data_IF_150825339550
#
_entry.id   IF_150825339550
#
_cell.length_a   1.000
_cell.length_b   1.000
_cell.length_c   1.000
_cell.angle_alpha   90.00
_cell.angle_beta   90.00
_cell.angle_gamma   90.00
#
_symmetry.space_group_name_H-M   'P 1'
#
loop_
_entity.id
_entity.type
_entity.pdbx_description
1 polymer ?
#
# COMPACT_ATOMS: atom_id res chain seq x y z
N UNK A 1 -3.10 -26.06 -2.33
CA UNK A 1 -3.28 -24.66 -1.33
C UNK A 1 -2.30 -23.84 -1.84
N UNK A 2 -2.00 -22.57 -2.86
CA UNK A 2 -0.69 -22.08 -3.13
C UNK A 2 0.54 -21.57 -1.99
N UNK A 3 1.20 -21.86 -2.27
CA UNK A 3 1.83 -20.48 -1.52
C UNK A 3 1.79 -19.71 -1.07
N UNK A 4 1.77 -18.37 -1.84
CA UNK A 4 1.06 -17.20 -2.00
C UNK A 4 -0.51 -17.34 -0.50
N UNK A 5 -1.01 -17.93 -1.00
CA UNK A 5 -2.45 -18.09 -0.21
C UNK A 5 -2.33 -18.34 1.46
N UNK A 6 -1.22 -18.86 1.77
CA UNK A 6 -0.32 -19.35 2.98
C UNK A 6 0.24 -17.67 3.69
N UNK A 7 1.17 -17.11 2.78
CA UNK A 7 1.77 -16.22 3.01
C UNK A 7 0.26 -14.98 3.39
N UNK A 8 -0.64 -15.16 2.48
CA UNK A 8 -1.79 -13.77 2.49
C UNK A 8 -2.36 -14.40 4.09
N UNK A 9 -2.91 -15.13 4.68
CA UNK A 9 -3.39 -15.65 6.11
C UNK A 9 -2.35 -15.20 7.46
N UNK A 10 -0.99 -15.47 6.99
CA UNK A 10 -0.62 -15.61 8.26
C UNK A 10 0.28 -13.81 8.28
N UNK A 11 0.10 -13.20 7.37
CA UNK A 11 0.36 -11.84 7.12
C UNK A 11 -0.83 -11.03 7.94
N UNK A 12 -2.02 -11.75 6.95
CA UNK A 12 -3.13 -10.93 7.54
C UNK A 12 -3.70 -11.14 9.13
N UNK A 13 -3.51 -12.39 9.50
CA UNK A 13 -3.57 -12.48 10.88
C UNK A 13 -2.58 -11.81 12.17
N UNK A 14 -0.96 -11.94 11.82
CA UNK A 14 -0.16 -11.34 12.33
C UNK A 14 -0.73 -9.43 12.45
N UNK A 15 -0.91 -8.92 11.19
CA UNK A 15 -1.80 -7.37 11.32
C UNK A 15 -2.73 -7.17 11.87
N UNK A 16 -3.97 -8.29 12.39
CA UNK A 16 -4.88 -8.16 12.66
C UNK A 16 -4.69 -8.47 14.24
N UNK A 17 -3.49 -9.24 14.81
CA UNK A 17 -2.97 -9.29 15.83
C UNK A 17 -2.11 -8.26 16.59
N UNK A 18 -1.40 -7.45 15.94
CA UNK A 18 -0.41 -6.52 15.82
C UNK A 18 -1.53 -5.38 16.47
N UNK A 19 -2.85 -5.15 15.70
CA UNK A 19 -3.98 -3.94 15.57
C UNK A 19 -4.41 -3.27 16.86
N UNK A 20 -4.76 -5.42 17.65
CA UNK A 20 -5.39 -5.69 18.59
C UNK A 20 -4.22 -5.32 20.21
N UNK A 21 -3.09 -5.37 19.85
CA UNK A 21 -1.88 -5.50 20.56
C UNK A 21 -1.90 -3.73 20.47
N UNK A 22 -1.72 -2.99 19.61
CA UNK A 22 -1.43 -1.46 19.73
C UNK A 22 -2.73 -0.99 20.16
N UNK A 23 -4.24 -1.34 19.82
CA UNK A 23 -5.03 -0.85 20.52
C UNK A 23 -5.85 -1.19 21.91
N UNK A 24 -5.12 -2.14 22.36
CA UNK A 24 -5.75 -2.80 23.65
C UNK A 24 -5.74 -1.26 24.68
N UNK A 25 -6.76 -1.36 25.06
CA UNK A 25 -7.28 -0.19 26.43
C UNK A 25 -6.53 -0.19 27.68
N UNK A 26 -5.78 -2.13 28.39
CA UNK A 26 -5.28 -1.78 29.52
C UNK A 26 -3.64 -1.56 29.45
N UNK A 27 -3.16 -1.16 28.13
CA UNK A 27 -1.74 -0.86 27.95
C UNK A 27 -1.22 0.68 28.45
N UNK A 28 -0.67 1.01 28.63
CA UNK A 28 0.24 2.21 28.56
C UNK A 28 0.40 3.07 27.59
N UNK A 29 0.77 2.31 26.46
CA UNK A 29 0.73 2.87 25.25
C UNK A 29 -0.45 2.47 24.33
N UNK A 30 -1.59 2.76 24.30
CA UNK A 30 -3.02 3.12 23.81
C UNK A 30 -2.51 3.70 22.67
N UNK A 31 -2.73 3.27 21.22
CA UNK A 31 -2.85 3.76 19.98
C UNK A 31 -3.88 3.73 20.12
N UNK A 32 -4.72 4.83 19.48
CA UNK A 32 -6.53 5.22 18.77
C UNK A 32 -6.43 4.16 17.27
N UNK A 33 -7.01 3.57 16.86
CA UNK A 33 -7.29 2.66 15.99
C UNK A 33 -6.86 3.30 14.61
N UNK A 34 -7.63 4.63 14.26
CA UNK A 34 -7.49 5.23 13.63
C UNK A 34 -6.00 5.28 13.02
N UNK A 35 -4.79 5.45 13.84
CA UNK A 35 -3.35 5.83 13.86
C UNK A 35 -2.48 4.46 13.98
N UNK A 36 -3.25 3.43 14.74
CA UNK A 36 -2.97 1.73 14.56
C UNK A 36 -2.66 1.70 13.14
N UNK A 37 -3.76 1.58 12.48
CA UNK A 37 -4.26 1.80 11.13
C UNK A 37 -3.17 1.99 10.20
N UNK A 38 -3.30 3.30 10.10
CA UNK A 38 -2.05 4.00 9.69
C UNK A 38 -0.82 3.77 9.28
N UNK A 39 -0.39 3.41 10.65
CA UNK A 39 0.93 3.14 11.13
C UNK A 39 1.43 1.57 10.39
N UNK A 40 0.09 0.96 10.97
CA UNK A 40 0.61 -0.60 9.67
C UNK A 40 0.16 -0.21 8.36
N UNK A 41 -0.38 0.35 7.34
CA UNK A 41 -0.09 1.02 6.39
C UNK A 41 0.97 1.12 5.88
N UNK A 42 1.82 2.40 6.75
CA UNK A 42 2.64 3.14 6.23
C UNK A 42 4.12 2.04 6.37
N UNK A 43 3.79 1.33 7.12
CA UNK A 43 4.87 -0.09 6.80
C UNK A 43 4.46 -1.49 6.07
N UNK A 44 3.52 -1.41 5.61
CA UNK A 44 3.33 -2.30 4.56
C UNK A 44 3.95 -1.46 2.82
N UNK A 45 4.16 -0.06 2.68
CA UNK A 45 4.27 0.85 1.88
C UNK A 45 5.41 0.74 1.78
N UNK A 46 6.18 0.91 2.91
CA UNK A 46 7.53 1.22 3.19
C UNK A 46 8.44 0.05 2.93
N UNK A 47 7.82 -1.36 3.28
CA UNK A 47 8.31 -2.60 2.51
C UNK A 47 8.31 -3.02 1.64
N UNK A 48 7.08 -2.82 1.05
CA UNK A 48 6.94 -2.87 -0.27
C UNK A 48 7.87 -2.14 -1.12
N UNK A 49 8.20 -0.36 -0.72
CA UNK A 49 9.14 0.00 -1.55
C UNK A 49 10.70 -0.34 -1.29
N UNK A 50 11.04 -1.39 -0.31
CA UNK A 50 12.23 -1.65 0.22
C UNK A 50 12.98 -3.20 -0.96
N UNK A 51 11.32 -3.67 -0.84
CA UNK A 51 11.35 -5.12 -1.48
C UNK A 51 11.30 -5.10 -3.02
N UNK A 52 11.04 -4.15 -3.31
CA UNK A 52 10.68 -3.81 -4.84
C UNK A 52 12.54 -2.64 -5.20
N UNK A 53 13.24 -2.39 -4.25
CA UNK A 53 14.19 -1.67 -4.67
C UNK A 53 14.30 -0.35 -4.99
N UNK A 54 13.09 -0.12 -4.57
CA UNK A 54 12.57 1.77 -4.95
C UNK A 54 13.06 2.60 -3.65
N UNK A 55 12.86 1.86 -2.49
CA UNK A 55 14.03 2.29 -0.94
C UNK A 55 15.61 1.57 -0.65
N UNK A 56 15.84 2.19 -1.78
CA UNK A 56 17.29 1.15 -1.84
C UNK A 56 18.31 1.65 -0.71
N UNK A 57 19.18 0.58 -0.42
CA UNK A 57 20.34 1.04 0.71
C UNK A 57 21.07 2.68 0.05
N UNK A 58 21.19 3.08 -1.21
CA UNK A 58 21.53 4.46 -1.71
C UNK A 58 20.58 5.01 -1.03
N UNK A 59 19.33 4.96 -1.11
CA UNK A 59 18.38 6.07 -0.79
C UNK A 59 18.18 6.04 0.91
N UNK A 60 18.41 5.24 1.56
CA UNK A 60 18.66 5.03 3.11
C UNK A 60 20.14 6.02 3.52
N UNK A 61 21.26 5.88 2.91
CA UNK A 61 22.27 6.43 2.90
C UNK A 61 22.25 8.23 2.73
N UNK A 62 21.31 8.76 1.49
CA UNK A 62 20.94 10.24 1.45
C UNK A 62 19.54 10.46 2.37
N UNK A 63 19.22 9.83 2.56
CA UNK A 63 18.35 10.42 3.91
C UNK A 63 18.87 10.54 5.23
N UNK A 64 20.23 9.75 4.76
CA UNK A 64 21.45 9.98 6.62
C UNK A 64 20.38 9.00 7.61
N UNK A 65 19.53 7.93 6.93
CA UNK A 65 19.00 7.16 8.14
C UNK A 65 19.85 5.54 8.26
N UNK A 66 19.55 4.99 8.94
CA UNK A 66 19.97 3.45 8.77
C UNK A 66 18.55 2.44 8.44
N UNK A 67 18.94 1.40 7.71
CA UNK A 67 17.90 1.11 7.73
C UNK A 67 17.23 0.32 8.76
N UNK A 68 18.11 -0.23 10.01
CA UNK A 68 17.44 -0.89 11.06
C UNK A 68 16.79 0.50 11.83
N UNK A 69 17.03 1.78 11.78
CA UNK A 69 16.05 2.73 12.59
C UNK A 69 14.58 2.89 11.88
N UNK A 70 13.81 1.94 11.18
CA UNK A 70 13.08 1.72 10.49
C UNK A 70 12.56 0.07 10.68
N UNK A 71 13.19 -0.73 10.35
CA UNK A 71 12.76 -2.05 10.06
C UNK A 71 13.61 -2.94 11.01
N UNK A 72 14.06 -2.28 11.87
CA UNK A 72 14.98 -3.26 12.90
C UNK A 72 14.62 -2.89 14.27
N UNK A 73 15.19 -3.56 15.33
CA UNK A 73 15.08 -3.64 16.81
C UNK A 73 15.29 -2.20 17.11
N UNK A 74 16.25 -1.23 16.15
CA UNK A 74 16.05 0.04 16.50
C UNK A 74 15.35 1.05 16.36
N UNK A 75 13.83 0.62 15.35
CA UNK A 75 13.37 1.10 14.89
C UNK A 75 12.67 2.53 15.89
N UNK A 76 12.56 3.76 14.94
CA UNK A 76 12.68 4.66 15.91
C UNK A 76 11.82 5.78 15.43
N UNK A 77 10.97 6.44 16.13
CA UNK A 77 9.74 7.27 15.58
C UNK A 77 10.42 8.66 14.64
N UNK A 78 10.95 9.18 15.21
CA UNK A 78 11.62 10.63 14.49
C UNK A 78 12.66 10.20 13.26
N UNK A 79 13.17 9.00 13.36
CA UNK A 79 13.96 8.63 12.36
C UNK A 79 12.81 8.33 11.30
N UNK A 80 11.63 7.38 11.67
CA UNK A 80 10.33 7.22 10.78
C UNK A 80 9.63 8.75 10.16
N UNK A 81 9.73 9.68 10.77
CA UNK A 81 9.36 10.43 10.30
C UNK A 81 9.94 11.58 9.50
N UNK A 82 12.09 11.30 9.56
CA UNK A 82 12.85 12.09 8.67
C UNK A 82 12.37 11.26 7.43
N UNK A 83 12.26 9.74 7.70
CA UNK A 83 12.52 8.75 6.38
C UNK A 83 10.93 9.49 5.20
N UNK A 84 9.75 9.57 6.31
CA UNK A 84 8.83 10.28 5.75
C UNK A 84 9.00 11.80 5.22
N UNK A 85 9.70 12.63 5.10
CA UNK A 85 9.66 13.71 4.93
C UNK A 85 10.80 13.81 3.70
N UNK A 86 11.86 13.12 3.92
CA UNK A 86 12.53 12.54 2.57
C UNK A 86 11.59 11.66 1.49
N UNK A 87 11.09 10.63 1.62
CA UNK A 87 10.31 10.37 0.76
C UNK A 87 8.76 11.39 0.53
N UNK A 88 8.30 11.80 0.88
CA UNK A 88 7.51 12.99 0.74
C UNK A 88 8.27 14.11 -0.42
N UNK A 89 9.85 14.42 -0.35
CA UNK A 89 10.17 15.43 -1.39
C UNK A 89 10.39 14.30 -2.38
N UNK A 90 11.22 13.27 -2.18
CA UNK A 90 11.58 12.43 -3.36
C UNK A 90 10.27 11.53 -4.24
N UNK A 91 9.33 11.33 -3.96
CA UNK A 91 8.22 10.73 -4.24
C UNK A 91 6.97 12.26 -4.64
N UNK A 92 6.82 13.33 -3.76
CA UNK A 92 6.13 14.52 -4.42
C UNK A 92 7.11 15.41 -5.39
N UNK A 93 8.00 15.04 -5.60
CA UNK A 93 8.39 15.60 -7.13
C UNK A 93 8.66 14.29 -8.41
N UNK A 94 8.30 12.77 -7.90
CA UNK A 94 7.97 11.90 -8.76
C UNK A 94 6.95 11.09 -9.00
N UNK A 95 5.94 11.10 -7.80
CA UNK A 95 4.93 10.25 -7.54
C UNK A 95 3.89 9.98 -6.94
N UNK A 96 3.73 10.19 -5.13
CA UNK A 96 2.69 10.19 -4.56
C UNK A 96 2.61 10.55 -2.98
N UNK A 97 1.96 11.00 -2.38
CA UNK A 97 1.55 11.26 -0.75
C UNK A 97 1.86 9.84 -0.29
N UNK A 98 2.91 10.16 1.33
CA UNK A 98 2.39 8.99 1.96
C UNK A 98 1.25 9.39 2.92
N UNK A 99 0.49 8.01 3.09
CA UNK A 99 -0.58 8.18 4.61
C UNK A 99 0.03 8.60 5.82
N UNK A 100 -0.85 9.80 6.31
CA UNK A 100 0.15 10.37 7.66
C UNK A 100 -0.84 10.74 8.47
N UNK A 101 -0.31 10.77 10.25
CA UNK A 101 -1.02 10.83 11.28
C UNK A 101 0.06 10.67 12.44
N UNK A 102 -0.59 11.54 13.20
CA UNK A 102 -0.01 12.16 14.78
C UNK A 102 -0.81 11.84 15.68
N UNK A 103 -0.29 10.83 16.69
CA UNK A 103 -0.03 10.18 17.67
C UNK A 103 0.79 9.23 18.00
N UNK A 104 1.80 8.58 17.53
CA UNK A 104 2.61 7.56 17.23
C UNK A 104 3.95 7.70 18.07
N UNK A 105 4.11 6.87 19.20
CA UNK A 105 5.65 6.60 19.93
C UNK A 105 6.38 5.81 19.50
N UNK A 106 7.83 6.11 19.98
CA UNK A 106 8.42 4.94 19.47
C UNK A 106 8.24 3.83 19.59
N UNK A 107 7.66 3.30 20.68
CA UNK A 107 7.18 1.76 21.21
C UNK A 107 6.48 1.10 19.93
N UNK A 108 5.12 2.14 19.48
CA UNK A 108 4.67 1.57 18.46
C UNK A 108 4.99 1.12 17.44
N UNK A 109 6.35 1.87 16.91
CA UNK A 109 7.18 1.92 15.53
C UNK A 109 8.30 0.69 15.51
N UNK A 110 8.79 0.54 16.46
CA UNK A 110 9.40 -0.70 16.88
C UNK A 110 8.54 -2.12 17.16
N UNK A 111 7.62 -2.22 17.72
CA UNK A 111 6.32 -3.02 17.58
C UNK A 111 5.75 -3.34 16.14
N UNK A 112 4.98 -2.71 15.19
CA UNK A 112 5.66 -2.66 14.10
C UNK A 112 6.60 -3.04 13.31
N UNK A 113 7.67 -2.46 13.32
CA UNK A 113 8.75 -3.30 12.61
C UNK A 113 9.28 -4.53 12.61
N UNK A 114 9.19 -4.88 14.49
CA UNK A 114 9.14 -5.93 14.82
C UNK A 114 8.29 -7.34 14.02
N UNK A 115 7.48 -6.85 13.74
CA UNK A 115 5.56 -7.54 13.51
C UNK A 115 6.37 -7.76 11.67
N UNK A 116 7.09 -7.03 11.13
CA UNK A 116 7.37 -6.80 9.78
C UNK A 116 8.59 -7.94 9.47
N UNK A 117 9.29 -7.84 10.49
CA UNK A 117 10.96 -8.34 10.30
C UNK A 117 10.32 -9.97 10.74
N UNK A 118 8.85 -10.23 11.11
CA UNK A 118 8.33 -11.33 11.86
C UNK A 118 8.23 -11.80 13.10
N UNK A 119 8.41 -10.81 14.27
CA UNK A 119 8.17 -11.35 15.50
C UNK A 119 7.05 -11.65 15.36
N UNK A 120 6.18 -12.41 16.27
CA UNK A 120 5.24 -12.98 16.97
C UNK A 120 4.41 -11.72 17.84
N UNK A 121 3.14 -10.96 17.22
CA UNK A 121 2.06 -9.80 17.62
C UNK A 121 2.55 -9.96 19.31
N UNK A 122 2.23 -11.14 19.77
CA UNK A 122 1.64 -11.19 21.42
C UNK A 122 2.74 -11.10 21.95
N UNK A 123 4.01 -12.01 21.93
CA UNK A 123 4.80 -11.60 22.45
C UNK A 123 6.24 -11.06 22.01
N UNK A 124 7.02 -11.24 22.54
CA UNK A 124 8.06 -10.67 22.13
C UNK A 124 9.26 -11.35 21.37
N UNK A 125 9.20 -12.48 21.01
CA UNK A 125 9.96 -13.59 20.61
C UNK A 125 9.86 -13.13 18.69
N UNK A 126 11.57 -12.77 19.11
CA UNK A 126 12.47 -12.16 17.73
C UNK A 126 12.42 -13.15 17.06
N UNK A 127 12.26 -13.52 15.25
CA UNK A 127 12.81 -14.29 14.88
C UNK A 127 13.80 -13.91 13.69
N UNK A 128 14.76 -14.34 12.95
CA UNK A 128 15.70 -14.38 12.53
C UNK A 128 15.88 -14.14 10.93
N UNK A 129 14.49 -14.01 10.51
CA UNK A 129 14.22 -14.11 9.34
C UNK A 129 13.55 -13.80 8.96
N UNK A 130 13.15 -12.68 8.02
CA UNK A 130 12.10 -11.78 7.39
C UNK A 130 11.44 -12.88 6.24
N UNK A 131 9.96 -12.70 7.05
CA UNK A 131 8.67 -13.97 6.67
C UNK A 131 7.79 -13.60 5.52
N UNK A 132 8.17 -12.14 5.32
CA UNK A 132 7.55 -11.61 4.06
C UNK A 132 8.68 -10.74 3.49
N UNK A 133 8.48 -11.01 2.10
CA UNK A 133 8.95 -10.72 0.92
C UNK A 133 7.86 -10.05 -0.14
N UNK A 134 7.88 -8.84 0.11
CA UNK A 134 7.09 -8.23 -1.10
C UNK A 134 7.18 -8.03 -2.38
N UNK A 135 8.85 -8.68 -2.84
CA UNK A 135 8.95 -8.68 -3.91
C UNK A 135 8.13 -9.41 -5.32
N UNK A 136 7.65 -10.57 -4.69
CA UNK A 136 7.08 -12.12 -5.29
C UNK A 136 5.19 -11.77 -4.78
N UNK A 137 4.93 -11.06 -4.24
CA UNK A 137 3.38 -10.66 -3.82
C UNK A 137 2.93 -9.35 -4.57
N UNK A 138 2.08 -10.09 -5.36
CA UNK A 138 1.19 -9.68 -6.38
C UNK A 138 0.35 -7.90 -5.47
N UNK A 139 0.36 -7.00 -6.08
CA UNK A 139 0.18 -5.85 -5.26
C UNK A 139 -1.54 -5.67 -5.12
N UNK A 140 -2.31 -6.82 -6.00
CA UNK A 140 -4.08 -7.08 -6.26
C UNK A 140 -3.89 -8.06 -4.24
N UNK A 141 -2.74 -8.58 -4.42
CA UNK A 141 -2.62 -9.70 -3.16
C UNK A 141 -2.05 -8.32 -1.66
N UNK A 142 -1.52 -7.52 -1.76
CA UNK A 142 -1.09 -6.53 -0.79
C UNK A 142 -2.43 -5.85 -0.75
N UNK A 143 -2.99 -5.18 -1.48
CA UNK A 143 -4.17 -4.45 -1.12
C UNK A 143 -5.53 -5.08 -0.82
N UNK A 144 -5.71 -6.39 -1.09
CA UNK A 144 -6.58 -7.77 -0.75
C UNK A 144 -6.16 -7.41 1.13
N UNK A 145 -5.27 -7.96 1.07
CA UNK A 145 -4.53 -8.11 2.33
C UNK A 145 -4.76 -7.17 3.22
N UNK A 146 -4.64 -5.64 3.00
CA UNK A 146 -4.92 -4.33 3.81
C UNK A 146 -6.08 -4.41 4.12
N UNK A 147 -7.01 -4.06 2.65
CA UNK A 147 -8.50 -4.02 2.92
C UNK A 147 -8.88 -4.96 3.95
N UNK A 148 -8.80 -6.68 4.02
CA UNK A 148 -9.26 -7.49 4.48
C UNK A 148 -8.80 -7.20 6.09
N UNK A 149 -7.86 -6.63 6.29
CA UNK A 149 -7.18 -6.08 7.80
C UNK A 149 -8.23 -4.80 8.21
N UNK A 150 -8.27 -3.91 7.32
CA UNK A 150 -9.18 -2.74 7.43
C UNK A 150 -10.58 -2.99 8.08
N UNK A 151 -11.16 -3.78 7.31
CA UNK A 151 -12.87 -4.29 7.42
C UNK A 151 -13.08 -5.40 8.46
N UNK A 152 -12.18 -5.94 9.22
CA UNK A 152 -12.30 -7.42 10.41
C UNK A 152 -12.28 -6.51 11.67
N UNK A 153 -12.09 -4.63 11.85
CA UNK A 153 -11.89 -4.21 12.87
C UNK A 153 -13.26 -3.22 12.89
N UNK A 154 -13.89 -3.11 11.89
CA UNK A 154 -15.62 -2.28 11.61
C UNK A 154 -16.12 -3.09 11.77
N UNK A 155 -17.41 -2.14 12.36
CA UNK A 155 -18.73 -2.92 12.61
C UNK A 155 -18.93 -3.63 11.26
N UNK A 156 -18.58 -3.90 9.91
CA UNK A 156 -18.65 -3.89 8.62
C UNK A 156 -19.04 -5.01 8.07
N UNK A 157 -19.83 -6.42 8.99
CA UNK A 157 -20.61 -7.30 8.91
C UNK A 157 -22.06 -6.80 8.39
N UNK A 158 -22.40 -5.50 8.38
CA UNK A 158 -23.59 -5.34 8.11
C UNK A 158 -23.82 -4.00 7.28
N UNK A 159 -22.50 -4.11 6.56
CA UNK A 159 -22.64 -3.15 5.83
C UNK A 159 -22.31 -3.66 4.14
N UNK A 160 -22.69 -3.99 3.10
CA UNK A 160 -22.28 -4.22 1.66
C UNK A 160 -21.07 -4.58 1.18
N UNK A 161 -19.55 -5.13 1.69
CA UNK A 161 -18.13 -4.44 1.34
C UNK A 161 -18.33 -5.56 0.08
N UNK A 162 -18.80 -6.10 -0.15
CA UNK A 162 -18.62 -7.74 -1.23
C UNK A 162 -17.27 -7.10 -2.51
N UNK A 163 -16.18 -8.01 -2.56
CA UNK A 163 -15.00 -8.33 -2.88
C UNK A 163 -15.72 -8.01 -4.49
N UNK A 164 -15.71 -7.42 -5.63
CA UNK A 164 -15.46 -7.85 -6.91
C UNK A 164 -14.34 -8.55 -7.36
N UNK A 165 -14.68 -9.99 -7.72
CA UNK A 165 -13.11 -10.60 -8.26
C UNK A 165 -12.94 -10.10 -9.03
N UNK A 166 -11.64 -10.07 -9.04
CA UNK A 166 -10.70 -9.25 -10.26
C UNK A 166 -11.23 -10.40 -11.74
N UNK A 167 -11.55 -11.14 -12.53
CA UNK A 167 -11.96 -11.57 -13.34
C UNK A 167 -13.01 -11.08 -13.78
N UNK A 168 -14.03 -10.71 -12.87
CA UNK A 168 -15.40 -10.25 -13.05
C UNK A 168 -15.11 -8.36 -13.43
N UNK A 169 -14.39 -8.00 -12.50
CA UNK A 169 -13.67 -6.67 -13.09
C UNK A 169 -13.76 -6.67 -14.32
N UNK A 170 -12.80 -7.71 -14.86
CA UNK A 170 -12.24 -7.76 -16.66
C UNK A 170 -13.23 -8.00 -17.39
N UNK A 171 -13.82 -8.91 -17.11
CA UNK A 171 -15.22 -9.05 -17.93
C UNK A 171 -16.08 -7.74 -17.95
N UNK A 172 -16.47 -7.06 -17.32
CA UNK A 172 -17.08 -5.96 -17.43
C UNK A 172 -16.42 -4.83 -17.96
N UNK A 173 -15.38 -4.72 -17.78
CA UNK A 173 -14.58 -3.94 -18.87
C UNK A 173 -14.12 -4.50 -19.95
N UNK A 174 -13.83 -5.27 -20.51
CA UNK A 174 -13.93 -6.09 -21.95
C UNK A 174 -15.06 -5.81 -22.53
N UNK A 175 -16.61 -5.83 -22.23
CA UNK A 175 -17.80 -5.97 -22.57
C UNK A 175 -17.66 -4.07 -22.80
N UNK A 176 -17.49 -3.69 -21.97
CA UNK A 176 -17.48 -1.79 -22.26
C UNK A 176 -16.64 -1.67 -23.17
N UNK A 177 -14.99 -2.28 -22.95
CA UNK A 177 -13.71 -1.73 -24.43
C UNK A 177 -14.65 -1.90 -25.60
N UNK A 178 -15.14 -3.19 -25.46
CA UNK A 178 -16.05 -3.70 -27.15
C UNK A 178 -17.03 -2.65 -27.65
N UNK A 179 -17.77 -1.97 -26.06
CA UNK A 179 -18.76 -1.03 -27.00
C UNK A 179 -18.70 0.80 -27.13
N UNK A 180 -17.13 0.68 -25.92
CA UNK A 180 -16.54 2.08 -25.92
C UNK A 180 -15.01 1.98 -25.81
N UNK A 181 -14.23 1.56 -26.73
CA UNK A 181 -13.08 1.93 -25.99
C UNK A 181 -12.63 2.73 -25.36
N UNK A 182 -11.58 2.36 -24.23
CA UNK A 182 -10.74 3.49 -23.74
C UNK A 182 -9.78 4.46 -24.50
N UNK A 183 -9.44 5.40 -24.61
CA UNK A 183 -8.80 6.59 -25.65
C UNK A 183 -8.20 7.27 -24.25
N UNK A 184 -7.14 7.76 -24.73
CA UNK A 184 -6.28 8.73 -24.02
C UNK A 184 -6.83 10.03 -23.73
N UNK A 185 -7.50 10.88 -22.43
CA UNK A 185 -8.02 11.98 -22.59
C UNK A 185 -9.30 11.95 -21.83
N UNK A 186 -9.98 10.44 -21.79
CA UNK A 186 -11.04 10.10 -21.58
C UNK A 186 -11.04 10.08 -19.66
N UNK A 187 -11.76 10.44 -18.94
CA UNK A 187 -11.97 9.95 -17.64
C UNK A 187 -12.31 9.46 -17.13
N UNK A 188 -12.64 8.43 -16.26
CA UNK A 188 -12.71 7.26 -15.90
C UNK A 188 -13.47 7.93 -14.03
N UNK A 189 -14.41 7.64 -14.07
CA UNK A 189 -15.16 7.85 -13.04
C UNK A 189 -15.97 6.45 -12.07
N UNK A 190 -15.93 6.08 -10.63
CA UNK A 190 -16.54 5.01 -10.20
C UNK A 190 -17.13 5.71 -8.98
N UNK A 191 -18.54 5.87 -9.10
CA UNK A 191 -19.17 6.79 -8.23
C UNK A 191 -19.58 5.45 -6.28
N UNK A 192 -18.99 4.85 -6.89
CA UNK A 192 -18.72 3.85 -5.40
C UNK A 192 -17.94 2.75 -5.92
N UNK A 193 -16.71 3.29 -5.17
CA UNK A 193 -14.78 2.55 -6.05
C UNK A 193 -14.83 1.78 -4.74
N UNK A 194 -15.45 1.43 -3.81
CA UNK A 194 -14.97 0.66 -2.40
C UNK A 194 -13.55 0.73 -2.46
N UNK A 195 -12.85 -0.27 -2.48
CA UNK A 195 -10.89 -0.34 -2.44
C UNK A 195 -10.54 -0.21 -3.93
N UNK A 196 -11.60 0.31 -5.16
CA UNK A 196 -10.97 0.98 -6.15
C UNK A 196 -10.42 -0.59 -7.09
N UNK A 197 -10.91 -1.37 -6.74
CA UNK A 197 -10.82 -2.41 -8.20
C UNK A 197 -10.98 -2.65 -9.18
N UNK A 198 -12.39 -1.48 -9.57
CA UNK A 198 -12.25 -1.01 -10.99
C UNK A 198 -11.26 0.01 -11.37
N UNK A 199 -10.55 0.92 -10.55
CA UNK A 199 -10.00 2.30 -11.01
C UNK A 199 -9.19 1.89 -10.97
N UNK A 200 -8.16 0.75 -10.40
CA UNK A 200 -7.21 -0.02 -10.54
C UNK A 200 -7.24 -0.58 -12.21
N UNK A 201 -7.68 -1.43 -12.57
CA UNK A 201 -7.87 -2.38 -13.58
C UNK A 201 -7.90 -1.25 -14.67
N UNK A 202 -8.76 -0.02 -14.63
CA UNK A 202 -9.29 0.83 -15.48
C UNK A 202 -7.91 1.36 -15.46
N UNK A 203 -6.97 1.76 -14.43
CA UNK A 203 -5.78 2.94 -14.51
C UNK A 203 -4.64 1.48 -15.73
N UNK A 204 -4.58 0.75 -15.26
CA UNK A 204 -3.77 -0.27 -15.52
C UNK A 204 -4.03 -0.70 -17.68
N UNK A 205 -5.45 -0.76 -17.82
CA UNK A 205 -5.93 -0.64 -18.63
C UNK A 205 -5.27 0.89 -19.71
N UNK A 206 -5.52 1.86 -19.41
CA UNK A 206 -4.82 3.37 -19.29
C UNK A 206 -3.69 3.31 -19.83
N UNK A 207 -2.68 3.21 -18.87
CA UNK A 207 -1.41 2.95 -18.73
C UNK A 207 -0.80 2.12 -19.91
N UNK A 208 -1.80 0.76 -20.16
CA UNK A 208 -0.96 0.04 -21.34
C UNK A 208 -1.08 0.19 -22.46
N UNK A 209 -2.09 0.74 -22.79
CA UNK A 209 -2.85 1.44 -23.47
C UNK A 209 -1.83 2.68 -24.47
N UNK A 210 -1.68 3.51 -23.89
CA UNK A 210 -0.27 4.65 -23.69
C UNK A 210 0.77 3.92 -24.12
N UNK A 211 1.46 3.10 -23.33
CA UNK A 211 2.53 2.21 -23.53
C UNK A 211 2.72 1.61 -25.22
N UNK A 212 1.59 1.14 -25.38
CA UNK A 212 1.49 0.63 -26.95
C UNK A 212 1.62 1.59 -27.74
N UNK A 213 1.47 2.79 -27.29
CA UNK A 213 1.22 4.06 -28.20
C UNK A 213 2.31 4.68 -28.43
N UNK A 214 3.64 4.26 -27.83
CA UNK A 214 4.60 4.71 -27.60
C UNK A 214 6.36 3.83 -27.50
N UNK A 215 7.26 4.41 -28.62
CA UNK A 215 8.37 3.32 -28.21
C UNK A 215 9.39 3.06 -27.54
N UNK A 216 8.70 4.35 -26.22
CA UNK A 216 9.70 4.46 -25.18
C UNK A 216 8.98 4.08 -23.71
N UNK A 217 9.33 3.66 -22.43
CA UNK A 217 8.62 3.55 -21.61
C UNK A 217 8.03 4.89 -20.66
N UNK A 218 6.97 5.00 -19.83
CA UNK A 218 6.88 5.80 -19.21
C UNK A 218 6.85 6.47 -18.02
N UNK A 219 7.72 7.81 -18.17
CA UNK A 219 8.24 8.03 -16.87
C UNK A 219 7.35 8.30 -15.77
N UNK A 220 8.01 8.17 -14.50
CA UNK A 220 6.86 8.28 -13.42
C UNK A 220 6.11 9.42 -13.05
N UNK A 221 6.91 10.37 -14.02
CA UNK A 221 5.63 11.84 -13.79
C UNK A 221 4.54 11.67 -15.05
N UNK A 222 4.73 10.88 -15.38
CA UNK A 222 4.06 10.64 -17.04
C UNK A 222 2.72 9.78 -16.46
N UNK A 223 3.17 8.81 -15.53
CA UNK A 223 2.02 7.60 -15.14
C UNK A 223 1.03 8.07 -14.12
N UNK A 224 2.10 9.27 -12.95
CA UNK A 224 1.15 9.94 -12.01
C UNK A 224 0.24 10.73 -12.48
N UNK A 225 0.39 11.48 -13.92
CA UNK A 225 -0.40 12.59 -14.92
C UNK A 225 -1.30 11.57 -15.21
N UNK A 226 -1.30 10.08 -15.79
CA UNK A 226 -2.44 9.31 -16.15
C UNK A 226 -3.19 8.91 -15.51
N UNK A 227 -2.46 9.06 -13.78
CA UNK A 227 -3.46 8.41 -12.96
C UNK A 227 -4.67 9.73 -12.13
N UNK A 228 -3.96 11.04 -12.23
CA UNK A 228 -4.87 12.03 -11.69
C UNK A 228 -5.62 12.77 -12.60
N UNK A 229 -4.67 12.11 -13.98
CA UNK A 229 -6.12 13.39 -14.73
C UNK A 229 -6.96 12.60 -15.14
N UNK A 230 -7.35 11.22 -14.91
CA UNK A 230 -8.21 10.32 -15.80
C UNK A 230 -8.54 9.57 -14.71
N UNK A 231 -8.57 8.99 -13.38
CA UNK A 231 -8.99 8.45 -12.70
C UNK A 231 -9.61 8.58 -11.34
N UNK A 232 -10.38 8.53 -11.09
CA UNK A 232 -11.42 9.20 -10.11
C UNK A 232 -12.50 8.35 -9.32
N UNK A 233 -12.77 8.19 -8.51
CA UNK A 233 -13.75 7.47 -7.51
C UNK A 233 -14.21 7.92 -6.34
N UNK A 234 -15.28 8.01 -6.18
CA UNK A 234 -16.76 8.21 -4.38
C UNK A 234 -16.67 7.05 -4.23
N UNK A 235 -16.36 7.25 -2.78
CA UNK A 235 -17.31 5.96 -1.94
C UNK A 235 -17.80 6.97 -0.34
N UNK A 236 -18.80 5.69 -0.08
CA UNK A 236 -19.28 6.90 1.67
C UNK A 236 -18.75 6.26 2.83
N UNK A 237 -17.15 5.16 2.71
CA UNK A 237 -16.66 4.33 3.51
C UNK A 237 -15.48 4.97 2.98
N UNK A 238 -14.79 5.71 4.47
CA UNK A 238 -13.64 6.60 4.12
C UNK A 238 -12.48 5.63 4.23
N UNK A 239 -12.16 4.17 4.68
CA UNK A 239 -11.29 3.43 4.73
C UNK A 239 -11.41 2.68 3.92
N UNK A 240 -12.54 2.60 2.52
CA UNK A 240 -12.56 2.13 1.57
C UNK A 240 -12.09 2.97 0.76
N UNK A 241 -12.05 4.18 0.17
CA UNK A 241 -10.67 5.00 -0.12
C UNK A 241 -9.54 4.95 0.00
N UNK A 242 -8.92 4.78 1.58
CA UNK A 242 -7.83 4.73 1.39
C UNK A 242 -7.24 3.29 0.82
N UNK A 243 -7.73 2.33 1.39
CA UNK A 243 -7.20 0.83 0.26
C UNK A 243 -7.51 1.52 -0.82
N UNK A 244 -8.38 2.15 -2.02
CA UNK A 244 -8.14 2.55 -3.22
C UNK A 244 -7.27 3.74 -3.51
N UNK A 245 -6.84 4.41 -2.49
CA UNK A 245 -5.96 5.45 -3.33
C UNK A 245 -4.48 4.45 -2.85
N UNK A 246 -4.23 3.40 -1.76
CA UNK A 246 -3.10 2.82 -1.52
C UNK A 246 -2.87 2.08 -2.57
N UNK A 247 -4.01 1.10 -3.16
CA UNK A 247 -4.08 0.48 -4.25
C UNK A 247 -3.43 1.00 -5.88
N UNK A 248 -3.98 2.01 -5.77
CA UNK A 248 -3.83 3.10 -7.20
C UNK A 248 -2.33 3.42 -6.85
N UNK A 249 -1.64 3.61 -5.86
CA UNK A 249 -0.45 4.29 -5.86
C UNK A 249 0.52 3.24 -5.61
N UNK A 250 0.61 1.84 -5.10
CA UNK A 250 1.13 0.52 -5.27
C UNK A 250 1.04 -0.08 -6.72
N UNK A 251 -0.02 0.40 -7.47
CA UNK A 251 0.03 -0.24 -8.97
C UNK A 251 0.66 0.84 -9.91
N UNK A 252 0.61 2.10 -9.73
CA UNK A 252 2.08 2.97 -10.47
C UNK A 252 3.54 2.86 -10.20
N UNK A 253 3.20 2.20 -8.77
CA UNK A 253 4.74 2.34 -8.76
C UNK A 253 4.96 0.67 -9.54
N UNK A 254 4.28 -0.52 -9.35
CA UNK A 254 4.87 -1.81 -9.88
C UNK A 254 4.82 -1.49 -11.62
N UNK A 255 4.58 -0.32 -12.24
CA UNK A 255 5.03 0.15 -13.45
C UNK A 255 6.33 1.21 -13.40
N UNK A 256 7.12 1.11 -12.27
CA UNK A 256 8.32 2.17 -12.39
C UNK A 256 9.37 1.42 -11.88
N UNK A 257 10.71 1.52 -12.68
CA UNK A 257 11.84 0.34 -12.16
C UNK A 257 12.86 1.47 -11.63
N UNK A 258 13.37 0.62 -10.22
CA UNK A 258 14.18 1.66 -9.45
C UNK A 258 15.14 2.19 -9.79
N UNK A 259 15.21 2.37 -10.91
CA UNK A 259 16.66 3.46 -11.99
C UNK A 259 15.62 4.42 -12.40
N UNK A 260 14.30 4.47 -12.69
CA UNK A 260 13.81 5.52 -12.97
C UNK A 260 13.56 6.50 -12.22
N UNK A 261 13.50 6.36 -10.93
CA UNK A 261 13.82 7.20 -9.35
C UNK A 261 14.66 8.26 -9.69
N UNK A 262 16.12 8.28 -10.33
CA UNK A 262 17.63 8.22 -10.20
C UNK A 262 17.77 9.73 -10.58
N UNK A 263 16.76 10.51 -11.68
CA UNK A 263 16.67 11.66 -12.03
C UNK A 263 16.59 12.48 -11.74
#
# INVERSE_FOLDING_TARGET
>A
ISVEGRVDRHLLANLKTLSDVLTDENKNYKLPIKYAHTLIGKYIYLKYLRDRGILSDEQFEKAEINADDIFGSGANKDKLYQLEDYLDDFLNGSVFPLPSGNDTQTKHVQKVAGVFKGDDPESSQQVLFDIYDFSYVPIETLSVVYQQFLHAKGKGRKKGAYYTPVHLVNFILDELEAKKPLKEGMKIFDPSCGSGAFLVQCYRRLVEKVVRNKDDKLKPTELRKLLVDHIFGLDADEEACRVAELSLSLTLLDYIEPHDLRT
#
